data_IF_476613146404
#
_entry.id   IF_476613146404
#
_cell.length_a   1.000
_cell.length_b   1.000
_cell.length_c   1.000
_cell.angle_alpha   90.00
_cell.angle_beta   90.00
_cell.angle_gamma   90.00
#
_symmetry.space_group_name_H-M   'P 1'
#
loop_
_entity.id
_entity.type
_entity.pdbx_description
1 polymer ?
#
# COMPACT_ATOMS: atom_id res chain seq x y z
N UNK A 1 10.22 -0.48 21.95
CA UNK A 1 9.74 -0.70 21.04
C UNK A 1 10.34 -0.44 19.72
N UNK A 2 9.63 -0.92 18.16
CA UNK A 2 10.27 -0.67 17.20
C UNK A 2 9.85 0.39 16.33
N UNK A 3 10.54 1.32 15.74
CA UNK A 3 10.34 2.01 14.86
C UNK A 3 8.74 1.76 13.96
N UNK A 4 9.03 0.68 13.15
CA UNK A 4 7.73 0.30 12.82
C UNK A 4 6.49 0.64 13.47
N UNK A 5 6.30 -0.10 14.56
CA UNK A 5 5.35 -0.27 15.39
C UNK A 5 5.05 0.89 15.84
N UNK A 6 5.79 2.24 16.23
CA UNK A 6 5.61 3.73 16.68
C UNK A 6 4.89 4.45 15.32
N UNK A 7 5.05 4.31 14.26
CA UNK A 7 4.51 4.56 13.16
C UNK A 7 3.00 4.32 12.65
N UNK A 8 2.96 2.65 12.81
CA UNK A 8 1.90 1.70 12.79
C UNK A 8 0.59 2.65 13.51
N UNK A 9 1.31 2.72 14.90
CA UNK A 9 0.12 3.64 16.01
C UNK A 9 0.13 4.97 15.71
N UNK A 10 0.85 5.66 14.87
CA UNK A 10 0.75 6.98 14.36
C UNK A 10 -0.36 6.96 13.67
N UNK A 11 -0.31 5.54 12.53
CA UNK A 11 -1.54 5.46 11.65
C UNK A 11 -2.51 5.09 12.09
N UNK A 12 -2.98 4.23 13.04
CA UNK A 12 -4.06 3.84 13.62
C UNK A 12 -3.80 3.99 15.19
N UNK A 13 -4.07 5.12 16.04
CA UNK A 13 -4.30 4.86 17.22
C UNK A 13 -4.63 4.54 18.11
N UNK A 14 -5.97 3.89 17.69
CA UNK A 14 -7.35 3.26 18.27
C UNK A 14 -6.46 1.87 18.49
N UNK A 15 -5.46 1.42 17.23
CA UNK A 15 -4.95 0.16 17.51
C UNK A 15 -3.58 0.01 18.12
N UNK A 16 -3.45 0.79 19.21
CA UNK A 16 -2.20 1.10 19.62
C UNK A 16 -2.01 -0.21 20.90
N UNK A 17 -3.08 -0.85 21.65
CA UNK A 17 -2.89 -1.69 22.39
C UNK A 17 -2.32 -3.05 21.46
N UNK A 18 -2.93 -3.47 20.29
CA UNK A 18 -2.72 -4.85 19.58
C UNK A 18 -1.57 -4.16 18.97
N UNK A 19 -0.84 -3.35 18.33
CA UNK A 19 0.70 -2.96 17.50
C UNK A 19 1.45 -3.25 18.92
N UNK A 20 0.81 -2.92 20.05
CA UNK A 20 2.29 -2.92 21.42
C UNK A 20 2.22 -4.51 21.78
N UNK A 21 1.27 -5.35 21.11
CA UNK A 21 1.79 -6.86 22.00
C UNK A 21 3.04 -6.84 20.83
N UNK A 22 3.69 -8.15 21.44
CA UNK A 22 4.81 -8.27 21.19
C UNK A 22 5.02 -9.88 19.96
N UNK A 23 4.14 -10.63 20.00
CA UNK A 23 3.01 -11.46 18.91
C UNK A 23 2.37 -10.57 17.93
N UNK A 24 2.22 -9.42 17.97
CA UNK A 24 1.75 -8.76 16.83
C UNK A 24 2.77 -8.59 15.70
N UNK A 25 3.21 -9.34 14.76
CA UNK A 25 3.90 -8.96 13.12
C UNK A 25 3.21 -7.93 12.26
N UNK A 26 4.50 -7.64 11.85
CA UNK A 26 3.61 -6.10 10.38
C UNK A 26 3.17 -6.68 9.39
N UNK A 27 2.74 -7.98 9.20
CA UNK A 27 1.67 -8.94 8.16
C UNK A 27 0.33 -8.32 9.04
N UNK A 28 0.32 -8.38 10.40
CA UNK A 28 -0.79 -8.28 11.30
C UNK A 28 -1.25 -6.79 11.27
N UNK A 29 -0.45 -6.25 10.80
CA UNK A 29 -0.41 -4.30 11.12
C UNK A 29 -1.55 -4.36 9.60
N UNK A 30 -0.78 -4.71 8.70
CA UNK A 30 -1.06 -4.18 7.07
C UNK A 30 -3.15 -4.92 7.08
N UNK A 31 -2.90 -5.99 8.28
CA UNK A 31 -4.43 -6.74 7.89
C UNK A 31 -5.10 -5.83 8.43
N UNK A 32 -4.87 -4.67 9.40
CA UNK A 32 -5.29 -3.74 9.93
C UNK A 32 -5.98 -2.57 8.90
N UNK A 33 -4.81 -2.32 8.26
CA UNK A 33 -4.44 -0.77 7.54
C UNK A 33 -5.20 -0.97 6.50
N UNK A 34 -5.17 -2.46 5.59
CA UNK A 34 -5.81 -2.43 4.35
C UNK A 34 -7.49 -1.94 4.65
N UNK A 35 -8.06 -2.54 5.17
CA UNK A 35 -9.48 -2.39 5.51
C UNK A 35 -9.79 -0.85 6.03
N UNK A 36 -8.92 -0.26 6.71
CA UNK A 36 -9.02 0.97 7.03
C UNK A 36 -8.77 1.93 5.51
N UNK A 37 -7.95 1.94 4.84
CA UNK A 37 -7.47 2.25 3.70
C UNK A 37 -8.67 2.36 2.79
N UNK A 38 -9.32 0.77 2.48
CA UNK A 38 -10.28 0.89 1.45
C UNK A 38 -11.95 1.71 2.22
N UNK A 39 -11.36 2.07 3.68
CA UNK A 39 -12.93 2.91 4.23
C UNK A 39 -12.52 4.11 3.69
N UNK A 40 -11.46 4.68 3.90
CA UNK A 40 -10.97 6.24 4.03
C UNK A 40 -11.01 5.89 2.17
N UNK A 41 -10.85 5.52 1.39
CA UNK A 41 -11.12 5.73 0.30
C UNK A 41 -12.60 6.17 -0.09
N UNK A 42 -13.60 5.09 0.52
CA UNK A 42 -14.95 5.15 0.16
C UNK A 42 -15.39 6.81 1.44
N UNK A 43 -15.08 6.83 2.09
CA UNK A 43 -15.22 8.58 2.61
C UNK A 43 -14.54 9.53 2.33
N UNK A 44 -13.94 9.38 1.57
CA UNK A 44 -13.24 10.38 1.11
C UNK A 44 -11.77 10.75 2.16
N UNK A 45 -11.78 10.49 3.28
CA UNK A 45 -10.86 10.39 4.69
C UNK A 45 -9.56 10.61 4.40
N UNK A 46 -9.18 12.20 3.61
CA UNK A 46 -7.86 12.19 2.94
C UNK A 46 -6.57 11.73 3.82
N UNK A 47 -7.53 12.82 5.23
CA UNK A 47 -6.42 12.79 6.20
C UNK A 47 -5.55 11.59 6.63
N UNK A 48 -7.01 10.48 6.84
CA UNK A 48 -6.33 9.43 7.40
C UNK A 48 -5.98 8.10 5.79
N UNK A 49 -5.82 8.31 4.76
CA UNK A 49 -5.39 7.82 3.50
C UNK A 49 -3.92 8.47 3.48
N UNK A 50 -3.39 9.62 3.95
CA UNK A 50 -2.51 9.67 3.96
C UNK A 50 -1.33 9.32 5.27
N UNK A 51 -1.65 9.60 6.08
CA UNK A 51 -1.28 8.24 7.25
C UNK A 51 -0.72 6.98 6.95
N UNK A 52 -1.88 6.22 6.45
CA UNK A 52 -1.57 5.06 5.85
C UNK A 52 -0.63 4.49 4.51
N UNK A 53 -0.57 5.20 3.69
CA UNK A 53 -0.14 5.54 2.60
C UNK A 53 1.43 6.02 3.32
N UNK A 54 1.69 7.12 3.73
CA UNK A 54 2.95 7.64 4.43
C UNK A 54 3.67 6.48 5.48
N UNK A 55 2.49 5.31 5.55
CA UNK A 55 3.04 3.93 6.71
C UNK A 55 3.97 2.95 5.82
N UNK A 56 2.74 2.78 4.92
CA UNK A 56 3.05 1.62 3.79
C UNK A 56 4.74 2.21 2.98
N UNK A 57 4.32 3.17 2.60
CA UNK A 57 5.93 4.08 1.50
C UNK A 57 7.06 3.91 2.71
N UNK A 58 6.68 4.25 3.99
CA UNK A 58 8.10 4.41 5.08
C UNK A 58 8.51 2.75 5.30
N UNK A 59 7.51 1.38 4.87
CA UNK A 59 8.00 0.21 5.27
C UNK A 59 8.34 -0.23 3.55
N UNK A 60 8.24 0.09 2.92
CA UNK A 60 8.33 -0.48 1.72
C UNK A 60 9.79 0.02 1.10
N UNK A 61 10.26 1.48 1.99
CA UNK A 61 11.67 2.22 2.06
C UNK A 61 12.69 1.62 2.92
N UNK A 62 12.07 0.71 3.15
CA UNK A 62 12.79 -0.03 4.32
C UNK A 62 14.18 -1.48 3.48
N UNK A 63 15.30 -1.36 4.04
CA UNK A 63 16.29 -2.38 3.67
C UNK A 63 16.04 -4.00 4.61
N UNK A 64 14.90 -4.01 5.03
CA UNK A 64 14.20 -5.22 5.97
C UNK A 64 13.24 -5.68 5.14
N UNK A 65 13.47 -6.70 4.79
CA UNK A 65 12.57 -7.95 3.60
C UNK A 65 11.49 -7.98 4.58
N UNK A 66 10.93 -8.12 5.30
CA UNK A 66 9.92 -8.73 6.26
C UNK A 66 9.24 -7.12 6.20
N UNK A 67 9.77 -5.98 6.34
CA UNK A 67 9.12 -4.35 6.37
C UNK A 67 8.25 -4.32 4.63
N UNK A 68 9.67 -4.32 3.56
CA UNK A 68 9.33 -3.67 2.18
C UNK A 68 8.34 -5.45 1.66
N UNK A 69 8.54 -6.34 1.80
CA UNK A 69 7.38 -7.19 1.29
C UNK A 69 6.09 -7.54 2.08
N UNK A 70 5.81 -6.81 3.17
CA UNK A 70 4.57 -6.51 4.03
C UNK A 70 3.99 -5.94 3.54
N UNK A 71 4.39 -4.47 2.84
CA UNK A 71 4.01 -3.20 2.74
C UNK A 71 3.57 -4.06 0.65
N UNK A 72 4.56 -4.51 0.10
CA UNK A 72 3.93 -5.30 -1.18
C UNK A 72 2.94 -5.91 -1.22
N UNK A 73 2.62 -7.09 -0.63
CA UNK A 73 1.81 -7.81 -0.53
C UNK A 73 0.53 -7.94 0.40
N UNK A 74 0.75 -7.03 1.45
CA UNK A 74 -0.19 -6.80 2.15
C UNK A 74 -1.51 -5.99 1.93
N UNK A 75 -0.47 -4.93 1.32
CA UNK A 75 -1.33 -3.62 1.07
C UNK A 75 -1.43 -3.01 -0.24
N UNK A 76 -0.18 -3.06 -1.28
CA UNK A 76 0.08 -2.45 -2.50
C UNK A 76 -0.76 -3.53 -3.95
N UNK A 77 -0.39 -4.90 -3.79
CA UNK A 77 -0.89 -5.53 -4.61
C UNK A 77 -2.43 -6.03 -4.11
N UNK A 78 -2.93 -5.57 -3.05
CA UNK A 78 -4.32 -5.35 -2.44
C UNK A 78 -5.06 -4.46 -2.95
N UNK A 79 -4.39 -3.26 -3.61
CA UNK A 79 -5.28 -1.63 -3.99
C UNK A 79 -6.47 -2.43 -5.91
N UNK A 80 -5.72 -3.50 -5.87
CA UNK A 80 -6.22 -3.82 -7.11
C UNK A 80 -7.17 -4.52 -7.00
N UNK A 81 -7.83 -4.49 -5.75
CA UNK A 81 -8.69 -5.65 -5.51
C UNK A 81 -10.36 -4.75 -5.56
N UNK A 82 -10.38 -3.20 -5.05
CA UNK A 82 -11.61 -2.47 -5.08
C UNK A 82 -11.24 -1.73 -5.96
N UNK A 83 -12.45 -1.09 -6.77
CA UNK A 83 -12.50 -0.14 -7.80
C UNK A 83 -11.99 1.31 -6.32
N UNK A 84 -12.49 1.92 -6.13
CA UNK A 84 -12.27 3.03 -5.12
C UNK A 84 -10.33 2.60 -5.24
N UNK A 85 -9.96 2.16 -4.62
CA UNK A 85 -8.44 2.37 -4.41
C UNK A 85 -7.71 1.90 -5.75
N UNK A 86 -8.14 0.81 -6.79
CA UNK A 86 -8.04 1.13 -7.89
C UNK A 86 -7.46 2.06 -8.97
N UNK A 87 -8.74 2.96 -9.08
CA UNK A 87 -8.72 4.14 -9.60
C UNK A 87 -8.06 5.55 -8.72
N UNK A 88 -8.12 5.83 -7.54
CA UNK A 88 -6.97 6.44 -6.91
C UNK A 88 -5.47 5.86 -6.90
N UNK A 89 -5.25 4.89 -7.89
CA UNK A 89 -3.63 4.50 -6.89
C UNK A 89 -2.43 5.58 -7.27
N UNK A 90 -2.68 6.35 -8.30
CA UNK A 90 -2.30 7.44 -9.16
C UNK A 90 -1.91 8.34 -8.25
N UNK A 91 -2.18 9.00 -7.33
CA UNK A 91 -2.67 9.50 -6.57
C UNK A 91 -1.88 9.53 -5.56
N UNK A 92 -1.38 8.04 -4.59
CA UNK A 92 -1.40 7.57 -3.28
C UNK A 92 -0.30 6.82 -3.71
N UNK A 93 0.06 5.96 -4.84
CA UNK A 93 1.25 5.21 -4.97
C UNK A 93 2.29 6.27 -5.41
N UNK A 94 3.37 6.91 -5.09
CA UNK A 94 4.12 7.11 -6.35
C UNK A 94 5.06 6.41 -7.06
N UNK A 95 5.49 6.70 -8.79
CA UNK A 95 5.77 5.97 -9.68
C UNK A 95 6.87 5.13 -9.57
N UNK A 96 8.05 5.15 -8.71
CA UNK A 96 9.06 4.72 -8.28
C UNK A 96 8.68 3.52 -7.41
N UNK A 97 7.67 3.27 -6.97
CA UNK A 97 7.15 2.34 -6.32
C UNK A 97 6.04 1.43 -6.87
N UNK A 98 5.08 2.22 -7.95
CA UNK A 98 4.54 1.50 -8.71
C UNK A 98 5.45 0.70 -10.04
N UNK A 99 6.37 1.18 -10.17
CA UNK A 99 7.14 0.45 -11.29
C UNK A 99 7.31 -1.00 -10.79
N UNK A 100 8.14 -1.07 -9.47
CA UNK A 100 8.72 -2.45 -8.34
C UNK A 100 7.28 -2.70 -8.00
N UNK A 101 5.75 -2.86 -7.69
CA UNK A 101 5.15 -3.43 -7.51
C UNK A 101 3.84 -3.65 -8.80
N UNK A 102 4.36 -2.91 -10.00
CA UNK A 102 3.48 -2.94 -11.19
C UNK A 102 3.36 -4.66 -11.52
N UNK A 103 4.47 -5.85 -10.71
CA UNK A 103 4.16 -7.08 -11.65
C UNK A 103 2.94 -7.95 -10.84
N UNK A 104 2.83 -7.30 -9.33
CA UNK A 104 1.94 -8.05 -8.79
C UNK A 104 0.22 -7.18 -8.60
N UNK A 105 0.45 -5.87 -9.30
CA UNK A 105 -0.83 -5.70 -9.54
C UNK A 105 -1.25 -5.86 -11.13
N UNK A 106 -0.67 -6.64 -12.09
CA UNK A 106 -0.51 -7.74 -13.08
C UNK A 106 -1.25 -8.98 -12.49
N UNK A 107 -1.20 -9.64 -11.30
CA UNK A 107 -1.58 -10.74 -11.32
C UNK A 107 -3.02 -10.46 -10.70
N UNK A 108 -3.86 -9.17 -9.86
CA UNK A 108 -4.67 -8.73 -10.10
C UNK A 108 -5.72 -8.56 -10.98
N UNK A 109 -5.31 -7.31 -11.27
CA UNK A 109 -5.82 -6.43 -12.52
C UNK A 109 -6.25 -7.36 -14.14
N UNK A 110 -5.09 -7.94 -14.46
CA UNK A 110 -4.92 -8.42 -15.81
C UNK A 110 -4.42 -7.38 -16.40
N UNK A 111 -3.74 -7.44 -17.52
CA UNK A 111 -3.21 -6.72 -18.51
C UNK A 111 -3.65 -5.62 -19.03
N UNK A 112 -4.83 -5.44 -19.32
CA UNK A 112 -5.43 -4.64 -20.45
C UNK A 112 -5.46 -3.13 -18.81
N UNK A 113 -6.05 -3.93 -18.11
CA UNK A 113 -6.34 -2.61 -16.37
C UNK A 113 -5.26 -2.24 -16.09
N UNK A 114 -4.28 -2.71 -16.30
CA UNK A 114 -2.88 -2.94 -16.35
C UNK A 114 -1.99 -1.59 -16.71
N UNK A 115 -2.48 -1.41 -17.95
CA UNK A 115 -2.10 -0.15 -19.29
C UNK A 115 -3.00 0.84 -19.04
N UNK A 116 -4.29 0.97 -18.47
CA UNK A 116 -4.73 1.76 -18.23
C UNK A 116 -3.85 2.98 -17.29
N UNK A 117 -3.60 1.91 -15.50
CA UNK A 117 -2.70 2.06 -14.70
C UNK A 117 -1.42 2.77 -15.04
N UNK A 118 -0.52 2.43 -16.48
CA UNK A 118 0.59 2.43 -17.38
C UNK A 118 0.47 3.89 -17.58
N UNK A 119 -0.69 4.62 -17.95
CA UNK A 119 -1.48 6.05 -18.84
C UNK A 119 -0.93 6.94 -17.21
N UNK A 120 -1.60 6.18 -16.05
CA UNK A 120 -1.61 7.54 -15.51
C UNK A 120 -0.43 7.60 -14.56
N UNK A 121 0.35 7.32 -15.18
CA UNK A 121 1.88 6.86 -14.60
C UNK A 121 2.79 7.81 -15.48
N UNK A 122 2.02 7.76 -16.92
CA UNK A 122 2.94 7.99 -18.08
C UNK A 122 4.19 7.38 -18.57
N UNK A 123 3.43 5.98 -18.43
CA UNK A 123 4.07 4.71 -18.52
C UNK A 123 4.19 4.11 -20.01
N UNK A 124 2.69 4.80 -21.04
CA UNK A 124 2.14 4.27 -22.22
C UNK A 124 3.29 3.70 -22.85
N UNK A 125 4.46 4.13 -23.25
CA UNK A 125 5.27 4.07 -24.49
C UNK A 125 6.95 3.03 -23.61
N UNK A 126 6.88 3.16 -22.29
CA UNK A 126 8.07 2.31 -21.68
C UNK A 126 8.30 0.79 -22.02
N UNK A 127 9.03 0.39 -22.60
CA UNK A 127 9.38 -0.98 -22.93
C UNK A 127 9.79 -1.67 -21.87
N UNK A 128 8.92 -2.24 -20.98
CA UNK A 128 9.65 -2.65 -19.87
C UNK A 128 9.78 -4.42 -20.24
N UNK A 129 11.07 -4.62 -20.11
CA UNK A 129 11.66 -6.24 -19.99
C UNK A 129 11.72 -6.71 -19.21
N UNK A 130 10.04 -7.56 -18.70
CA UNK A 130 10.28 -8.57 -17.46
C UNK A 130 11.44 -9.54 -17.41
#
# INVERSE_FOLDING_TARGET
>A
MSAWRKRAIESLPSLKKDFEDPQTSIYGVFMELLPVTVASHKSNNVAQLKKNYDFAEWCFRQKSENLWNAACVSLYEHLGNKTETLQAIHLWVKQDIYIEIRSLLKQRVGEATLKIIDGLYGLSNARFTG
#
